data_IF_988098474220
#
_entry.id   IF_988098474220
#
_cell.length_a   1.000
_cell.length_b   1.000
_cell.length_c   1.000
_cell.angle_alpha   90.00
_cell.angle_beta   90.00
_cell.angle_gamma   90.00
#
_symmetry.space_group_name_H-M   'P 1'
#
loop_
_entity.id
_entity.type
_entity.pdbx_description
1 polymer ?
#
# COMPACT_ATOMS: atom_id res chain seq x y z
N UNK A 1 44.35 -10.70 11.82
CA UNK A 1 43.39 -9.48 11.28
C UNK A 1 42.11 -9.93 11.90
N UNK A 2 41.40 -9.56 12.70
CA UNK A 2 40.18 -8.70 13.32
C UNK A 2 39.03 -7.93 12.67
N UNK A 3 38.60 -9.15 11.84
CA UNK A 3 37.23 -8.25 11.50
C UNK A 3 36.40 -7.62 12.72
N UNK A 4 35.45 -6.51 12.90
CA UNK A 4 34.74 -5.85 13.69
C UNK A 4 33.32 -6.55 13.57
N UNK A 5 32.95 -6.55 14.52
CA UNK A 5 31.38 -7.14 14.00
C UNK A 5 30.10 -6.22 13.89
N UNK A 6 29.26 -6.09 12.99
CA UNK A 6 28.41 -4.78 12.71
C UNK A 6 27.64 -5.09 13.64
N UNK A 7 27.74 -3.99 14.68
CA UNK A 7 26.87 -3.18 15.70
C UNK A 7 25.57 -2.78 15.05
N UNK A 8 24.39 -4.51 14.84
CA UNK A 8 23.47 -3.84 13.79
C UNK A 8 22.01 -4.40 14.94
N UNK A 9 21.55 -4.22 15.89
CA UNK A 9 20.65 -4.11 16.57
C UNK A 9 19.36 -3.74 16.22
N UNK A 10 18.98 -2.74 15.43
CA UNK A 10 18.11 -1.97 14.62
C UNK A 10 17.70 -2.59 13.06
N UNK A 11 17.54 -3.99 13.35
CA UNK A 11 16.62 -5.28 12.32
C UNK A 11 15.11 -3.64 12.08
N UNK A 12 15.65 -3.37 10.88
CA UNK A 12 14.53 -2.80 9.82
C UNK A 12 13.92 -3.55 9.51
N UNK A 13 12.61 -3.90 10.49
CA UNK A 13 11.42 -4.53 10.20
C UNK A 13 10.54 -3.59 9.57
N UNK A 14 10.81 -4.09 7.99
CA UNK A 14 9.97 -3.59 6.71
C UNK A 14 8.58 -3.74 6.98
N UNK A 15 8.17 -2.94 6.82
CA UNK A 15 6.54 -2.76 7.08
C UNK A 15 5.96 -4.65 6.76
N UNK A 16 5.21 -4.75 7.81
CA UNK A 16 4.31 -5.97 8.08
C UNK A 16 5.29 -7.24 8.06
N UNK A 17 6.09 -7.05 8.21
CA UNK A 17 7.31 -8.17 8.99
C UNK A 17 6.68 -8.33 10.13
N UNK A 18 7.23 -7.81 11.14
CA UNK A 18 6.62 -7.43 12.93
C UNK A 18 5.20 -8.09 13.42
N UNK A 19 4.15 -8.49 12.40
CA UNK A 19 3.37 -8.06 12.82
C UNK A 19 2.37 -10.02 12.32
N UNK A 20 2.68 -10.66 13.21
CA UNK A 20 2.46 -11.95 13.86
C UNK A 20 0.71 -12.66 13.15
N UNK A 21 -0.21 -11.40 12.76
CA UNK A 21 -1.68 -11.50 12.30
C UNK A 21 -1.66 -11.70 10.86
N UNK A 22 -0.33 -10.96 10.09
CA UNK A 22 -0.91 -11.21 8.81
C UNK A 22 0.21 -12.39 8.24
N UNK A 23 -0.09 -12.78 6.48
CA UNK A 23 0.99 -13.75 6.11
C UNK A 23 2.32 -13.46 6.08
N UNK A 24 2.87 -12.13 6.27
CA UNK A 24 4.10 -11.57 6.20
C UNK A 24 4.69 -12.18 7.08
N UNK A 25 4.13 -11.21 8.48
CA UNK A 25 5.00 -11.60 9.87
C UNK A 25 4.71 -13.14 10.10
N UNK A 26 3.46 -13.45 9.81
CA UNK A 26 3.63 -15.82 10.00
C UNK A 26 4.89 -15.94 9.13
N UNK A 27 5.13 -15.58 8.19
CA UNK A 27 6.11 -16.11 7.19
C UNK A 27 7.58 -15.48 7.61
N UNK A 28 8.05 -14.70 8.04
CA UNK A 28 8.75 -14.20 8.91
C UNK A 28 9.85 -14.98 9.72
N UNK A 29 8.40 -15.24 11.11
CA UNK A 29 8.19 -16.12 12.06
C UNK A 29 8.58 -17.45 11.74
N UNK A 30 8.25 -18.18 10.23
CA UNK A 30 8.81 -19.42 10.32
C UNK A 30 7.43 -20.18 10.83
N UNK A 31 6.49 -19.44 11.08
CA UNK A 31 4.93 -19.71 11.73
C UNK A 31 3.93 -20.25 10.64
N UNK A 32 2.79 -21.04 11.13
CA UNK A 32 1.82 -21.13 10.38
C UNK A 32 0.66 -20.85 11.14
N UNK A 33 -0.43 -20.33 10.75
CA UNK A 33 -1.57 -19.82 11.50
C UNK A 33 -3.16 -19.83 10.44
N UNK A 34 -4.24 -18.70 10.69
CA UNK A 34 -5.28 -18.48 9.71
C UNK A 34 -4.53 -17.80 8.82
N UNK A 35 -3.99 -16.83 8.81
CA UNK A 35 -3.42 -15.99 8.01
C UNK A 35 -2.41 -16.83 7.13
N UNK A 36 -1.66 -17.84 7.48
CA UNK A 36 -0.45 -18.77 6.53
C UNK A 36 -1.11 -20.24 7.35
N UNK A 37 -1.74 -20.79 5.99
CA UNK A 37 -2.82 -22.06 5.91
C UNK A 37 -1.38 -22.95 5.42
N UNK A 38 -1.12 -24.04 5.74
CA UNK A 38 -0.49 -25.43 5.54
C UNK A 38 -0.49 -25.37 3.55
N UNK A 39 -1.86 -25.52 3.72
CA UNK A 39 -2.32 -26.24 2.49
C UNK A 39 -3.61 -25.62 2.45
N UNK A 40 -4.14 -25.88 0.80
CA UNK A 40 -5.44 -25.30 0.38
C UNK A 40 -6.73 -25.40 0.68
N UNK A 41 -6.58 -26.93 1.31
CA UNK A 41 -7.32 -27.38 2.40
C UNK A 41 -7.95 -26.98 3.97
N UNK A 42 -6.92 -25.71 4.01
CA UNK A 42 -7.15 -25.33 5.47
C UNK A 42 -7.62 -23.96 4.92
N UNK A 43 -9.03 -23.65 5.83
CA UNK A 43 -9.80 -22.41 5.71
C UNK A 43 -8.91 -20.96 6.05
N UNK A 44 -8.93 -19.81 5.36
CA UNK A 44 -8.43 -18.35 5.54
C UNK A 44 -9.25 -17.72 6.47
N UNK A 45 -8.88 -16.94 6.68
CA UNK A 45 -10.08 -15.94 7.58
C UNK A 45 -11.70 -15.67 6.55
N UNK A 46 -12.33 -15.01 7.35
CA UNK A 46 -13.48 -14.70 6.18
C UNK A 46 -13.34 -14.39 4.95
N UNK A 47 -13.87 -14.68 3.74
CA UNK A 47 -13.48 -14.15 2.74
C UNK A 47 -13.91 -12.69 2.53
N UNK A 48 -13.16 -11.78 2.40
CA UNK A 48 -13.00 -10.48 1.69
C UNK A 48 -13.91 -10.06 0.77
N UNK A 49 -15.50 -9.69 0.67
CA UNK A 49 -16.25 -9.72 -0.20
C UNK A 49 -15.94 -8.91 -1.03
N UNK A 50 -15.82 -8.62 -2.31
CA UNK A 50 -15.27 -7.90 -3.01
C UNK A 50 -15.80 -6.55 -3.27
N UNK A 51 -15.48 -5.53 -2.98
CA UNK A 51 -16.36 -4.16 -2.92
C UNK A 51 -16.33 -3.58 -4.27
N UNK A 52 -17.45 -3.38 -4.88
CA UNK A 52 -18.24 -2.88 -6.17
C UNK A 52 -16.83 -1.35 -6.24
N UNK A 53 -16.42 -1.49 -7.23
CA UNK A 53 -15.80 -0.13 -7.03
C UNK A 53 -16.63 1.05 -7.28
N UNK A 54 -16.29 1.94 -6.47
CA UNK A 54 -17.25 3.09 -6.45
C UNK A 54 -17.64 3.94 -7.75
N UNK A 55 -19.01 4.38 -8.35
CA UNK A 55 -19.09 4.89 -9.31
C UNK A 55 -18.27 6.21 -9.29
N UNK A 56 -17.76 6.53 -10.46
CA UNK A 56 -16.85 7.63 -10.90
C UNK A 56 -17.89 8.88 -10.40
N UNK A 57 -16.96 9.90 -9.53
CA UNK A 57 -17.75 10.80 -9.14
C UNK A 57 -17.21 11.83 -10.08
N UNK A 58 -18.38 12.06 -10.65
CA UNK A 58 -18.38 13.35 -11.64
C UNK A 58 -17.59 14.45 -10.47
N UNK A 59 -16.50 14.92 -11.54
CA UNK A 59 -15.46 15.59 -10.44
C UNK A 59 -16.38 17.36 -10.95
N UNK A 60 -16.62 18.26 -9.85
CA UNK A 60 -17.42 19.32 -10.01
C UNK A 60 -17.00 20.03 -10.72
N UNK A 61 -15.98 19.71 -11.35
CA UNK A 61 -14.88 21.25 -12.25
C UNK A 61 -14.69 20.79 -13.46
N UNK A 62 -15.16 19.57 -14.19
CA UNK A 62 -15.44 19.46 -15.26
C UNK A 62 -16.72 20.20 -15.91
N UNK A 63 -16.94 20.99 -15.70
CA UNK A 63 -18.17 22.05 -15.88
C UNK A 63 -17.67 22.69 -17.72
N UNK A 64 -16.76 21.79 -18.14
CA UNK A 64 -16.74 22.63 -19.52
C UNK A 64 -16.34 24.08 -20.00
N UNK A 65 -16.15 25.49 -18.89
CA UNK A 65 -15.44 25.81 -19.26
C UNK A 65 -14.43 26.63 -19.82
N UNK A 66 -13.91 26.51 -20.75
CA UNK A 66 -12.92 26.98 -21.42
C UNK A 66 -12.94 28.51 -21.28
N UNK A 67 -12.09 29.00 -20.06
CA UNK A 67 -12.08 30.38 -19.69
C UNK A 67 -11.12 30.32 -21.13
N UNK A 68 -11.99 31.64 -22.01
CA UNK A 68 -10.93 32.19 -22.81
C UNK A 68 -10.06 33.28 -22.15
N UNK A 69 -8.58 32.85 -21.92
CA UNK A 69 -7.91 34.15 -21.73
C UNK A 69 -7.77 35.08 -22.41
N UNK A 70 -7.87 35.95 -22.34
CA UNK A 70 -7.97 36.93 -23.64
C UNK A 70 -6.08 37.51 -22.66
N UNK A 71 -5.27 37.48 -23.57
CA UNK A 71 -4.25 37.79 -23.12
C UNK A 71 -3.93 39.31 -24.11
N UNK A 72 -3.96 40.43 -23.20
CA UNK A 72 -3.63 41.35 -23.77
C UNK A 72 -2.10 41.74 -23.89
N UNK A 73 -1.71 41.77 -24.82
CA UNK A 73 -0.39 41.30 -25.27
C UNK A 73 0.36 42.90 -24.52
N UNK A 74 -0.40 43.97 -24.17
CA UNK A 74 -0.04 45.21 -24.21
C UNK A 74 0.72 45.46 -22.58
N UNK A 75 0.69 44.10 -21.97
CA UNK A 75 1.46 43.89 -20.69
C UNK A 75 2.81 43.96 -20.35
N UNK A 76 3.95 43.27 -21.85
CA UNK A 76 4.97 43.05 -21.72
C UNK A 76 5.96 44.24 -22.73
N UNK A 77 5.52 45.65 -23.11
CA UNK A 77 5.80 46.58 -23.19
C UNK A 77 6.35 47.70 -22.18
#
# INVERSE_FOLDING_TARGET
MFFPAPLSGFYVVYCGRGDRKTAKGKRFKHSYGNARPRNKKKGRGPVRVPVPPSPPRKDRFDDGEIVKIEIDESLFS
#
